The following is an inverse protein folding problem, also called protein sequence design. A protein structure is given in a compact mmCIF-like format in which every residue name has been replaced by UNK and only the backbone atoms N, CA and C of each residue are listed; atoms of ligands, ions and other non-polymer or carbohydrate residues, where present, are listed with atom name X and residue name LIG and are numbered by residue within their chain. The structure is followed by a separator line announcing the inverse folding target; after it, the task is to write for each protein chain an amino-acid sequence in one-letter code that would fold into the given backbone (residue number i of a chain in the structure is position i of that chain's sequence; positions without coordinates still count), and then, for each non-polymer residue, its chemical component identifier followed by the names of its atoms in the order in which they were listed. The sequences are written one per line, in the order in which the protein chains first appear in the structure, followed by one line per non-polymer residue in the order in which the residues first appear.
data_IF_745378825212
#
_entry.id   IF_745378825212
#
_cell.length_a   1.000
_cell.length_b   1.000
_cell.length_c   1.000
_cell.angle_alpha   90.00
_cell.angle_beta   90.00
_cell.angle_gamma   90.00
#
_symmetry.space_group_name_H-M   'P 1'
#
loop_
_entity.id
_entity.type
_entity.pdbx_description
1 polymer ?
#
# COMPACT_ATOMS: atom_id res chain seq x y z
N UNK A 1 24.10 -25.46 -4.24
CA UNK A 1 23.04 -24.53 -4.11
C UNK A 1 21.99 -24.76 -5.10
N UNK A 2 20.91 -24.41 -4.85
CA UNK A 2 19.40 -24.99 -5.82
C UNK A 2 19.17 -23.95 -6.44
N UNK A 3 19.91 -22.73 -6.48
CA UNK A 3 19.00 -21.53 -6.96
C UNK A 3 20.08 -20.79 -7.57
N UNK A 4 21.20 -21.24 -7.97
CA UNK A 4 22.08 -20.17 -9.07
C UNK A 4 21.94 -19.69 -10.22
N UNK A 5 20.98 -20.58 -10.97
CA UNK A 5 19.74 -20.26 -11.94
C UNK A 5 19.04 -18.98 -12.00
N UNK A 6 18.49 -18.88 -10.95
CA UNK A 6 17.99 -17.30 -10.39
C UNK A 6 18.79 -16.32 -10.29
N UNK A 7 19.95 -16.47 -9.66
CA UNK A 7 20.69 -15.29 -9.24
C UNK A 7 21.65 -14.81 -9.97
N UNK A 8 21.72 -15.64 -11.35
CA UNK A 8 22.52 -14.97 -12.55
C UNK A 8 21.35 -14.57 -14.13
N UNK A 9 20.08 -14.62 -13.24
CA UNK A 9 19.48 -14.07 -14.14
C UNK A 9 19.47 -12.65 -14.80
N UNK A 10 19.68 -12.05 -13.93
CA UNK A 10 20.19 -10.50 -14.80
C UNK A 10 21.15 -10.47 -15.50
N UNK A 11 22.20 -11.22 -16.07
CA UNK A 11 22.79 -11.76 -17.46
C UNK A 11 22.43 -11.25 -18.54
N UNK A 12 21.22 -12.40 -18.51
CA UNK A 12 20.26 -12.70 -19.60
C UNK A 12 19.31 -11.45 -19.99
N UNK A 13 18.82 -10.85 -18.91
CA UNK A 13 17.97 -9.78 -18.83
C UNK A 13 17.96 -8.27 -18.27
N UNK A 14 18.53 -7.47 -19.09
CA UNK A 14 18.89 -6.33 -18.45
C UNK A 14 17.93 -5.45 -17.88
N UNK A 15 16.50 -5.62 -17.72
CA UNK A 15 15.49 -5.48 -16.72
C UNK A 15 15.49 -5.70 -15.50
N UNK A 16 16.16 -7.10 -15.48
CA UNK A 16 16.31 -7.74 -13.77
C UNK A 16 17.52 -6.73 -13.16
N UNK A 17 17.42 -5.90 -12.13
CA UNK A 17 18.36 -5.20 -11.63
C UNK A 17 19.13 -6.67 -10.49
N UNK A 18 20.54 -6.71 -10.30
CA UNK A 18 21.61 -7.48 -9.36
C UNK A 18 21.09 -7.69 -8.45
N UNK A 19 20.34 -6.72 -7.74
CA UNK A 19 20.00 -6.71 -6.48
C UNK A 19 18.67 -6.84 -5.85
N UNK A 20 17.91 -7.26 -4.62
CA UNK A 20 16.70 -6.61 -4.62
C UNK A 20 16.59 -5.61 -3.41
N UNK A 21 17.67 -5.15 -3.40
CA UNK A 21 17.93 -3.98 -2.75
C UNK A 21 16.56 -3.12 -2.14
N UNK A 22 16.06 -2.67 -3.63
CA UNK A 22 14.66 -1.80 -3.70
C UNK A 22 13.54 -2.49 -3.35
N UNK A 23 13.06 -3.62 -3.44
CA UNK A 23 11.94 -4.37 -3.41
C UNK A 23 12.35 -5.07 -1.50
N UNK A 24 13.27 -5.00 -0.86
CA UNK A 24 13.67 -4.84 0.73
C UNK A 24 13.16 -3.92 1.12
N UNK A 25 13.82 -2.65 0.94
CA UNK A 25 13.15 -1.21 1.24
C UNK A 25 11.93 -0.81 1.21
N UNK A 26 11.46 -0.99 0.28
CA UNK A 26 9.96 -0.88 -0.25
C UNK A 26 8.83 -2.13 1.21
N UNK A 27 9.77 -3.15 1.91
CA UNK A 27 9.04 -3.93 2.26
C UNK A 27 9.39 -3.55 3.86
N UNK A 28 10.45 -2.80 3.78
CA UNK A 28 11.12 -2.58 5.34
C UNK A 28 9.92 -2.16 6.56
N UNK A 29 9.32 -0.92 6.15
CA UNK A 29 8.14 -0.52 6.87
C UNK A 29 7.16 -1.10 7.17
N UNK A 30 6.81 -2.35 6.42
CA UNK A 30 6.17 -3.70 7.21
C UNK A 30 6.82 -4.60 8.20
N UNK A 31 7.68 -4.42 8.02
CA UNK A 31 8.62 -5.29 8.66
C UNK A 31 8.90 -5.42 10.07
N UNK A 32 8.92 -4.03 9.72
CA UNK A 32 8.86 -2.70 11.22
C UNK A 32 7.77 -2.51 11.83
N UNK A 33 6.10 -2.30 10.75
CA UNK A 33 5.62 -2.24 11.31
C UNK A 33 5.08 -3.50 12.50
N UNK A 34 5.16 -4.69 11.84
CA UNK A 34 4.51 -6.15 12.73
C UNK A 34 4.65 -5.77 14.18
N UNK A 35 5.94 -5.49 14.42
CA UNK A 35 6.27 -5.49 16.24
C UNK A 35 5.59 -4.24 16.33
N UNK A 36 4.93 -3.23 15.65
CA UNK A 36 4.13 -2.27 16.81
C UNK A 36 3.25 -2.18 16.28
N UNK A 37 1.81 -3.23 15.44
CA UNK A 37 0.80 -2.95 15.08
C UNK A 37 -0.09 -3.91 16.32
N UNK A 38 -0.44 -3.07 17.09
CA UNK A 38 -0.79 -3.59 18.47
C UNK A 38 -2.27 -4.56 18.20
N UNK A 39 -2.85 -4.30 16.95
CA UNK A 39 -4.58 -5.08 16.57
C UNK A 39 -4.08 -6.14 15.32
N UNK A 40 -2.63 -6.65 15.34
CA UNK A 40 -2.26 -7.22 14.14
C UNK A 40 -2.14 -8.87 15.11
N UNK A 41 -2.98 -9.36 15.92
CA UNK A 41 -3.02 -11.02 16.61
C UNK A 41 -4.13 -11.67 15.92
N UNK A 42 -4.89 -11.31 15.14
CA UNK A 42 -5.55 -12.18 14.54
C UNK A 42 -5.40 -12.36 12.73
N UNK A 43 -5.43 -13.33 11.90
CA UNK A 43 -6.01 -13.53 10.33
C UNK A 43 -6.74 -12.21 9.99
N UNK A 44 -7.67 -12.43 10.68
CA UNK A 44 -8.90 -11.53 10.18
C UNK A 44 -8.62 -9.76 10.38
N UNK A 45 -7.59 -9.68 11.63
CA UNK A 45 -6.97 -8.33 11.85
C UNK A 45 -5.62 -8.22 10.76
N UNK A 46 -4.97 -9.06 10.35
CA UNK A 46 -3.72 -8.75 9.37
C UNK A 46 -4.69 -8.76 8.41
N UNK A 47 -5.69 -9.04 7.52
CA UNK A 47 -6.53 -8.72 6.15
C UNK A 47 -7.16 -7.51 6.47
N UNK A 48 -7.58 -7.07 7.82
CA UNK A 48 -8.20 -5.39 7.53
C UNK A 48 -6.50 -4.31 7.79
N UNK A 49 -6.14 -4.55 8.09
CA UNK A 49 -4.26 -4.53 8.12
C UNK A 49 -4.01 -4.40 6.48
N UNK A 50 -4.02 -5.04 5.53
CA UNK A 50 -3.47 -5.46 4.70
C UNK A 50 -4.21 -4.36 3.44
N UNK A 51 -5.48 -4.51 3.72
CA UNK A 51 -6.28 -3.88 3.30
C UNK A 51 -6.06 -2.14 3.22
N UNK A 52 -6.23 -1.50 4.29
CA UNK A 52 -6.05 -0.54 4.92
C UNK A 52 -4.29 0.11 4.24
N UNK A 53 -3.64 -0.74 3.98
CA UNK A 53 -2.12 -0.63 3.84
C UNK A 53 -2.39 -0.15 2.48
N UNK A 54 -3.08 -1.08 1.37
CA UNK A 54 -3.09 -1.57 0.37
C UNK A 54 -3.75 0.09 -0.37
N UNK A 55 -5.00 0.63 0.58
CA UNK A 55 -5.01 2.02 0.07
C UNK A 55 -4.07 3.21 0.34
N UNK A 56 -3.55 3.15 1.37
CA UNK A 56 -2.25 4.09 1.85
C UNK A 56 -1.15 4.03 0.30
N UNK A 57 -0.63 2.75 -0.06
CA UNK A 57 -0.20 2.48 -1.47
C UNK A 57 -0.49 3.08 -2.60
N UNK A 58 -1.58 2.96 -2.44
CA UNK A 58 -2.27 2.92 -3.77
C UNK A 58 -2.24 4.73 -3.98
N UNK A 59 -2.83 5.03 -2.81
CA UNK A 59 -2.64 6.92 -2.76
C UNK A 59 -1.53 7.20 -2.92
N UNK A 60 -0.18 6.62 -2.69
CA UNK A 60 1.37 7.11 -2.70
C UNK A 60 1.56 6.80 -4.12
N UNK A 61 1.50 5.88 -4.69
CA UNK A 61 1.61 6.15 -6.37
C UNK A 61 0.86 6.48 -7.50
N UNK A 62 0.04 7.11 -6.59
CA UNK A 62 -1.04 8.12 -7.37
C UNK A 62 -0.45 9.62 -7.39
N UNK A 63 0.82 9.96 -6.33
CA UNK A 63 1.05 11.27 -5.77
C UNK A 63 0.51 11.62 -4.87
N UNK A 64 -1.08 11.34 -4.30
CA UNK A 64 -1.58 11.77 -3.45
C UNK A 64 -0.86 12.45 -1.87
N UNK A 65 -1.17 13.07 -1.14
CA UNK A 65 -0.82 12.53 0.65
C UNK A 65 -1.61 11.80 1.09
N UNK A 66 -1.31 10.52 1.42
CA UNK A 66 -2.12 9.48 2.42
C UNK A 66 -2.74 10.28 3.54
N UNK A 67 -2.48 10.91 4.05
CA UNK A 67 -2.90 11.54 5.30
C UNK A 67 -4.18 12.03 4.94
N UNK A 68 -3.87 13.39 4.06
CA UNK A 68 -5.24 13.86 3.23
C UNK A 68 -6.69 12.89 3.03
N UNK A 69 -5.87 12.01 2.38
CA UNK A 69 -6.81 11.13 1.57
C UNK A 69 -8.10 9.86 2.48
N UNK A 70 -6.82 9.42 3.50
CA UNK A 70 -7.39 8.92 4.68
C UNK A 70 -8.47 9.87 5.40
N UNK A 71 -8.06 11.07 5.88
CA UNK A 71 -8.75 11.76 6.95
C UNK A 71 -10.06 11.99 5.61
N UNK A 72 -10.28 12.77 4.73
CA UNK A 72 -11.33 12.99 3.99
C UNK A 72 -12.24 11.31 3.79
N UNK A 73 -11.98 10.62 3.19
CA UNK A 73 -12.24 9.25 3.02
C UNK A 73 -13.05 8.59 4.72
N UNK A 74 -12.60 8.54 5.59
CA UNK A 74 -12.90 8.72 6.90
C UNK A 74 -14.00 9.25 7.35
N UNK A 75 -13.78 10.79 6.92
CA UNK A 75 -14.72 11.72 7.35
C UNK A 75 -16.29 11.85 6.33
N UNK A 76 -16.31 10.85 5.11
CA UNK A 76 -17.24 10.76 4.38
C UNK A 76 -17.73 9.21 4.02
N UNK A 77 -17.24 8.29 4.67
CA UNK A 77 -17.65 6.98 5.34
C UNK A 77 -18.54 6.82 5.88
N UNK A 78 -19.37 7.74 6.71
CA UNK A 78 -20.57 7.23 7.38
C UNK A 78 -21.78 8.06 6.97
N UNK A 79 -21.54 9.03 6.18
CA UNK A 79 -22.70 9.52 5.31
C UNK A 79 -22.69 8.89 3.70
N UNK A 80 -21.74 8.61 3.50
CA UNK A 80 -21.74 7.76 1.63
C UNK A 80 -22.57 6.49 1.59
N UNK A 81 -23.20 6.31 0.53
CA UNK A 81 -24.08 5.13 -0.39
C UNK A 81 -22.85 4.69 -0.72
N UNK A 82 -23.33 3.54 -0.63
CA UNK A 82 -22.65 2.11 -1.72
C UNK A 82 -22.15 2.70 -2.99
N UNK A 83 -23.52 3.42 -3.83
CA UNK A 83 -22.81 3.99 -5.14
C UNK A 83 -21.66 5.14 -4.88
N UNK A 84 -21.49 5.91 -3.79
CA UNK A 84 -20.60 6.64 -3.49
C UNK A 84 -19.13 6.32 -3.44
N UNK A 85 -19.05 4.88 -2.77
CA UNK A 85 -17.31 4.48 -2.62
C UNK A 85 -16.28 4.34 -3.53
N UNK A 86 -16.88 4.54 -4.98
CA UNK A 86 -16.15 4.35 -6.09
C UNK A 86 -15.22 5.01 -6.36
N UNK A 87 -16.07 6.74 -5.81
CA UNK A 87 -15.35 7.89 -6.32
C UNK A 87 -14.27 7.97 -4.76
N UNK A 88 -14.46 7.35 -3.76
CA UNK A 88 -13.70 7.35 -2.95
C UNK A 88 -12.15 6.48 -2.92
N UNK A 89 -12.19 6.03 -3.73
CA UNK A 89 -11.23 5.10 -4.01
C UNK A 89 -9.85 6.08 -4.55
N UNK A 90 -8.84 5.66 -4.41
CA UNK A 90 -7.04 6.63 -4.36
C UNK A 90 -7.17 6.89 -6.07
N UNK A 91 -7.79 6.32 -6.86
CA UNK A 91 -7.40 6.63 -8.28
C UNK A 91 -8.58 7.62 -8.90
N UNK A 92 -9.34 7.85 -7.98
CA UNK A 92 -10.68 8.64 -8.38
C UNK A 92 -10.68 9.57 -7.17
N UNK A 93 -10.13 9.52 -6.47
CA UNK A 93 -10.55 10.43 -5.11
C UNK A 93 -9.74 11.83 -5.43
N UNK A 94 -10.69 13.04 -5.49
CA UNK A 94 -10.17 14.74 -5.78
C UNK A 94 -10.37 15.18 -4.76
N UNK A 95 -9.44 16.10 -3.80
CA UNK A 95 -9.47 16.72 -2.85
C UNK A 95 -10.64 17.27 -2.25
N UNK A 96 -11.45 17.20 -1.62
CA UNK A 96 -12.26 18.92 -0.92
C UNK A 96 -11.91 20.06 -0.98
N UNK A 97 -12.66 20.69 -2.02
CA UNK A 97 -12.24 21.94 -2.38
C UNK A 97 -12.65 23.12 -0.86
N UNK A 98 -11.26 22.97 -0.25
CA UNK A 98 -11.83 24.24 0.92
C UNK A 98 -11.99 25.32 0.42
N UNK A 99 -13.07 25.65 0.86
CA UNK A 99 -14.27 27.40 0.79
C UNK A 99 -13.60 28.05 1.77
#
# INVERSE_FOLDING_TARGET
MKRWAALVRYLDDGHLPIDNNWIGNQIRPWALGRNNWLFAGSLRSGQRAANVMTLIQSAKIKGLDPQAYLRDVLERLPTARQSDLAALLPHNWSPPIKV
#
